data_IF_083125607042
#
_entry.id   IF_083125607042
#
_cell.length_a   1.000
_cell.length_b   1.000
_cell.length_c   1.000
_cell.angle_alpha   90.00
_cell.angle_beta   90.00
_cell.angle_gamma   90.00
#
_symmetry.space_group_name_H-M   'P 1'
#
loop_
_entity.id
_entity.type
_entity.pdbx_description
1 polymer ?
#
# COMPACT_ATOMS: atom_id res chain seq x y z
N UNK A 1 -10.43 -18.28 -5.01
CA UNK A 1 -9.81 -16.77 -5.45
C UNK A 1 -10.15 -16.48 -4.31
N UNK A 2 -11.28 -16.40 -4.03
CA UNK A 2 -12.05 -15.29 -2.88
C UNK A 2 -11.31 -15.10 -1.61
N UNK A 3 -11.06 -16.31 -1.14
CA UNK A 3 -9.97 -16.89 0.22
C UNK A 3 -8.70 -16.11 -0.06
N UNK A 4 -7.94 -16.44 -0.67
CA UNK A 4 -6.59 -15.71 -0.94
C UNK A 4 -6.71 -14.55 -0.52
N UNK A 5 -7.66 -14.11 -1.46
CA UNK A 5 -7.67 -12.68 -1.66
C UNK A 5 -7.89 -11.89 -0.18
N UNK A 6 -9.05 -12.41 0.71
CA UNK A 6 -9.21 -12.10 1.76
C UNK A 6 -8.14 -12.52 2.79
N UNK A 7 -7.44 -13.30 2.85
CA UNK A 7 -5.88 -13.78 3.57
C UNK A 7 -4.94 -12.46 3.16
N UNK A 8 -4.78 -11.92 2.06
CA UNK A 8 -3.84 -11.14 1.44
C UNK A 8 -4.36 -10.10 2.19
N UNK A 9 -5.71 -9.85 1.87
CA UNK A 9 -6.31 -8.32 2.58
C UNK A 9 -6.07 -8.01 4.28
N UNK A 10 -6.42 -9.58 4.75
CA UNK A 10 -5.85 -9.29 6.19
C UNK A 10 -4.56 -9.12 6.62
N UNK A 11 -3.61 -9.69 5.80
CA UNK A 11 -2.54 -9.37 6.12
C UNK A 11 -1.87 -8.17 5.71
N UNK A 12 -2.40 -7.47 4.87
CA UNK A 12 -1.93 -6.01 4.70
C UNK A 12 -2.68 -5.01 5.87
N UNK A 13 -3.99 -5.43 6.50
CA UNK A 13 -4.47 -4.29 7.55
C UNK A 13 -4.07 -5.18 8.75
N UNK A 14 -3.07 -6.58 8.84
CA UNK A 14 -2.62 -6.45 9.96
C UNK A 14 -1.10 -6.29 10.13
N UNK A 15 -0.38 -5.49 8.97
CA UNK A 15 0.39 -4.39 8.71
C UNK A 15 0.71 -3.26 8.78
N UNK A 16 -0.83 -3.32 8.65
CA UNK A 16 -1.13 -1.44 8.61
C UNK A 16 -1.51 -0.98 10.29
N UNK A 17 -2.10 -1.89 10.79
CA UNK A 17 -2.48 -2.34 12.05
C UNK A 17 -1.50 -1.79 13.14
N UNK A 18 -0.20 -2.68 12.64
CA UNK A 18 1.16 -3.00 13.31
C UNK A 18 2.40 -2.00 13.10
N UNK A 19 1.81 -0.80 11.72
CA UNK A 19 2.53 0.24 11.06
C UNK A 19 1.92 1.29 12.63
N UNK A 20 0.67 1.35 12.67
CA UNK A 20 -0.58 2.40 13.31
C UNK A 20 0.18 2.64 14.61
N UNK A 21 0.07 1.08 15.56
CA UNK A 21 0.21 0.86 16.46
C UNK A 21 1.73 1.06 17.05
N UNK A 22 2.96 0.94 16.05
CA UNK A 22 4.19 1.29 16.64
C UNK A 22 4.23 3.03 16.45
N UNK A 23 3.47 3.39 15.43
CA UNK A 23 3.59 5.13 15.70
C UNK A 23 2.66 5.46 17.06
N UNK A 24 1.90 4.94 17.54
CA UNK A 24 0.94 5.23 18.52
C UNK A 24 1.78 5.53 20.25
N UNK A 25 3.40 4.74 19.99
CA UNK A 25 3.94 4.28 20.95
C UNK A 25 5.18 4.75 20.52
N UNK A 26 5.14 6.13 20.34
CA UNK A 26 6.36 7.41 20.46
C UNK A 26 7.04 6.71 19.41
N UNK A 27 7.62 5.75 18.48
CA UNK A 27 8.23 5.48 17.52
C UNK A 27 8.07 6.16 16.54
N UNK A 28 9.19 7.17 16.31
CA UNK A 28 9.06 8.01 15.05
C UNK A 28 8.59 8.03 14.03
N UNK A 29 7.70 8.24 13.40
CA UNK A 29 7.18 8.11 12.38
C UNK A 29 8.11 8.22 10.53
N UNK A 30 9.49 8.84 10.90
CA UNK A 30 10.63 9.45 10.39
C UNK A 30 11.50 8.37 10.53
N UNK A 31 11.40 7.34 11.19
CA UNK A 31 12.38 6.52 11.31
C UNK A 31 12.67 5.51 9.82
N UNK A 32 13.79 5.39 9.29
CA UNK A 32 13.80 4.83 7.46
C UNK A 32 13.08 3.49 7.63
N UNK A 33 13.23 2.60 9.14
CA UNK A 33 12.94 1.42 8.95
C UNK A 33 10.75 1.30 9.00
N UNK A 34 10.39 2.43 9.64
CA UNK A 34 9.16 2.91 9.68
C UNK A 34 8.92 3.16 8.20
N UNK A 35 9.34 4.01 7.09
CA UNK A 35 9.43 4.57 6.21
C UNK A 35 9.08 3.27 5.18
N UNK A 36 10.41 2.26 5.39
CA UNK A 36 10.14 1.18 4.49
C UNK A 36 9.05 0.05 4.59
N UNK A 37 8.60 -0.24 5.56
CA UNK A 37 7.00 -0.60 6.11
C UNK A 37 5.96 -0.11 5.13
N UNK A 38 5.95 1.48 5.66
CA UNK A 38 4.83 2.05 5.01
C UNK A 38 5.15 2.29 3.47
N UNK A 39 6.04 2.00 2.71
CA UNK A 39 6.36 1.98 1.12
C UNK A 39 5.62 0.53 0.76
N UNK A 40 6.25 -0.29 1.43
CA UNK A 40 5.84 -2.09 1.45
C UNK A 40 4.75 -1.75 1.36
N UNK A 41 3.45 -1.55 2.47
CA UNK A 41 2.10 -1.34 2.21
C UNK A 41 1.90 -0.41 1.18
N UNK A 42 1.66 0.59 0.90
CA UNK A 42 1.38 1.19 -0.10
C UNK A 42 1.68 0.22 -0.94
N UNK A 43 2.69 0.20 -2.01
CA UNK A 43 2.33 -0.62 -2.82
C UNK A 43 1.92 -2.50 -3.14
N UNK A 44 1.93 -3.06 -2.14
CA UNK A 44 1.20 -3.89 -1.98
C UNK A 44 -0.74 -3.42 -2.52
N UNK A 45 -1.34 -2.53 -1.86
CA UNK A 45 -2.57 -1.86 -1.97
C UNK A 45 -2.73 -1.53 -2.98
N UNK A 46 -1.81 -0.69 -3.91
CA UNK A 46 -1.82 -0.22 -4.98
C UNK A 46 -2.04 -1.39 -5.99
N UNK A 47 -0.77 -2.39 -6.27
CA UNK A 47 -0.46 -3.49 -6.94
C UNK A 47 -1.37 -4.27 -6.94
N UNK A 48 -2.20 -4.57 -5.88
CA UNK A 48 -3.41 -5.55 -5.71
C UNK A 48 -4.18 -4.64 -5.90
N UNK A 49 -5.19 -3.30 -6.27
CA UNK A 49 -5.70 -2.49 -7.07
C UNK A 49 -5.97 -3.08 -8.32
N UNK A 50 -4.59 -2.71 -8.96
CA UNK A 50 -4.74 -3.26 -10.19
C UNK A 50 -4.61 -4.39 -10.58
N UNK A 51 -3.69 -5.07 -10.31
CA UNK A 51 -4.20 -6.88 -10.60
C UNK A 51 -4.92 -7.79 -10.29
N UNK A 52 -6.13 -6.89 -9.64
CA UNK A 52 -7.22 -8.22 -9.24
C UNK A 52 -8.43 -7.63 -10.38
N UNK A 53 -8.42 -6.54 -10.95
CA UNK A 53 -9.40 -6.33 -12.28
C UNK A 53 -9.19 -6.92 -13.03
N UNK A 54 -7.64 -6.77 -13.29
CA UNK A 54 -6.86 -7.43 -14.35
C UNK A 54 -6.94 -9.16 -14.76
N UNK A 55 -6.74 -9.95 -13.83
CA UNK A 55 -6.92 -11.16 -13.49
C UNK A 55 -8.38 -11.02 -13.51
N UNK A 56 -9.77 -10.83 -13.17
CA UNK A 56 -10.83 -10.90 -12.88
C UNK A 56 -11.15 -10.74 -14.90
N UNK A 57 -10.70 -9.93 -15.46
CA UNK A 57 -10.63 -9.35 -17.41
C UNK A 57 -10.24 -10.75 -17.76
N UNK A 58 -9.29 -11.14 -17.71
CA UNK A 58 -8.64 -12.58 -18.24
C UNK A 58 -9.32 -13.36 -17.89
N UNK A 59 -10.04 -14.25 -16.96
CA UNK A 59 -10.24 -15.34 -16.15
C UNK A 59 -11.59 -14.99 -17.11
N UNK A 60 -12.34 -14.20 -17.00
CA UNK A 60 -13.80 -14.38 -17.37
C UNK A 60 -13.65 -14.11 -19.41
N UNK A 61 -12.87 -13.86 -19.79
CA UNK A 61 -12.30 -13.27 -20.98
C UNK A 61 -12.00 -14.72 -21.47
N UNK A 62 -11.84 -15.61 -20.75
CA UNK A 62 -10.73 -17.12 -21.27
C UNK A 62 -12.37 -17.79 -21.20
N UNK A 63 -12.77 -17.39 -20.38
CA UNK A 63 -14.59 -18.39 -19.74
C UNK A 63 -15.11 -18.17 -20.75
N UNK A 64 -15.68 -17.28 -21.53
CA UNK A 64 -16.57 -16.73 -21.88
C UNK A 64 -16.43 -16.37 -23.63
N UNK A 65 -15.06 -17.15 -24.32
CA UNK A 65 -14.61 -16.81 -25.26
C UNK A 65 -14.79 -15.86 -25.80
N UNK A 66 -15.34 -14.51 -25.36
CA UNK A 66 -15.07 -13.12 -25.39
C UNK A 66 -14.20 -12.47 -24.89
N UNK A 67 -14.00 -11.54 -25.61
CA UNK A 67 -12.87 -9.98 -24.69
C UNK A 67 -13.83 -9.04 -24.13
N UNK A 68 -13.42 -9.64 -22.88
CA UNK A 68 -13.99 -8.57 -21.71
C UNK A 68 -13.24 -7.98 -20.94
N UNK A 69 -13.02 -6.79 -21.18
CA UNK A 69 -12.43 -5.27 -20.70
C UNK A 69 -13.18 -4.86 -19.16
N UNK A 70 -12.62 -4.95 -18.11
CA UNK A 70 -13.27 -4.34 -16.85
C UNK A 70 -12.59 -3.79 -16.30
N UNK A 71 -12.43 -2.38 -16.38
CA UNK A 71 -11.70 -1.37 -15.83
C UNK A 71 -12.44 -0.73 -14.58
N UNK A 72 -12.26 -0.87 -13.36
CA UNK A 72 -12.60 -0.15 -12.35
C UNK A 72 -11.66 -0.17 -11.07
N UNK A 73 -11.19 1.14 -11.01
CA UNK A 73 -10.25 1.25 -10.28
C UNK A 73 -10.52 1.71 -8.76
N UNK A 74 -11.56 0.77 -7.95
CA UNK A 74 -11.94 0.63 -7.04
C UNK A 74 -11.11 1.51 -5.98
N UNK A 75 -11.84 1.79 -4.60
CA UNK A 75 -11.42 2.71 -3.61
C UNK A 75 -9.74 2.45 -2.99
N UNK A 76 -9.89 0.90 -2.89
CA UNK A 76 -8.41 0.49 -2.67
C UNK A 76 -7.26 0.90 -3.66
N UNK A 77 -7.76 1.41 -4.83
CA UNK A 77 -6.63 2.21 -5.46
C UNK A 77 -6.19 3.52 -4.88
N UNK A 78 -7.35 4.33 -4.24
CA UNK A 78 -7.32 5.84 -3.77
C UNK A 78 -6.70 5.50 -2.57
N UNK A 79 -6.90 4.50 -2.18
CA UNK A 79 -6.00 4.34 -0.74
C UNK A 79 -4.65 3.83 -0.77
N UNK A 80 -3.63 3.44 -1.94
CA UNK A 80 -3.03 3.00 -2.23
C UNK A 80 -1.95 4.42 -2.62
N UNK A 81 -3.06 5.55 -3.43
CA UNK A 81 -2.35 6.70 -3.84
C UNK A 81 -1.85 7.32 -2.27
N UNK A 82 -2.96 7.50 -1.76
CA UNK A 82 -2.44 8.34 -0.27
C UNK A 82 -1.59 7.85 0.52
N UNK A 83 -1.28 6.42 0.67
CA UNK A 83 -0.25 5.68 1.60
C UNK A 83 0.97 6.12 0.92
N UNK A 84 0.84 6.19 -0.24
CA UNK A 84 2.54 6.36 -1.50
C UNK A 84 2.56 7.90 -0.76
N UNK A 85 1.53 8.90 -0.94
CA UNK A 85 1.78 10.35 -0.83
C UNK A 85 2.72 10.21 0.69
N UNK A 86 1.68 9.43 1.79
CA UNK A 86 2.28 9.84 2.84
C UNK A 86 3.88 8.75 3.20
N UNK A 87 3.78 8.16 2.51
CA UNK A 87 5.77 7.37 2.36
C UNK A 87 6.33 9.05 1.79
N UNK A 88 6.00 9.78 0.87
CA UNK A 88 6.90 11.00 0.43
C UNK A 88 7.16 11.79 1.27
N UNK A 89 5.91 12.38 2.44
CA UNK A 89 5.97 12.93 3.72
C UNK A 89 6.83 12.40 4.38
N UNK A 90 7.10 11.39 4.93
CA UNK A 90 7.93 10.90 6.21
C UNK A 90 9.06 10.86 5.57
N UNK A 91 9.33 10.41 4.35
CA UNK A 91 10.65 10.48 3.53
C UNK A 91 11.30 11.95 3.81
N UNK A 92 10.87 13.09 3.43
CA UNK A 92 10.82 14.39 3.62
C UNK A 92 11.33 14.75 4.60
N UNK A 93 10.28 13.93 5.47
CA UNK A 93 10.05 14.97 6.86
C UNK A 93 11.65 13.88 7.57
N UNK A 94 12.05 13.10 7.31
CA UNK A 94 13.01 12.39 8.20
C UNK A 94 14.39 12.70 7.26
N UNK A 95 14.55 13.64 6.03
CA UNK A 95 15.77 14.11 5.46
C UNK A 95 15.89 15.51 6.25
N UNK A 96 14.89 16.03 6.74
CA UNK A 96 14.68 17.47 7.38
C UNK A 96 15.25 17.28 8.45
N UNK A 97 14.64 16.11 9.48
CA UNK A 97 15.66 15.61 10.56
C UNK A 97 16.84 15.80 10.61
N UNK A 98 17.25 14.95 9.17
CA UNK A 98 18.64 14.55 9.64
C UNK A 98 19.81 15.69 9.08
N UNK A 99 18.69 16.80 8.42
CA UNK A 99 19.56 17.88 8.17
C UNK A 99 19.84 18.95 9.50
N UNK A 100 18.71 19.13 10.22
CA UNK A 100 18.88 19.91 11.46
C UNK A 100 19.91 19.37 12.12
N UNK A 101 19.78 17.79 12.56
CA UNK A 101 20.80 17.40 13.25
C UNK A 101 22.23 17.36 13.30
N UNK A 102 22.61 17.71 11.86
CA UNK A 102 24.13 17.67 10.82
C UNK A 102 24.54 19.14 10.99
N UNK A 103 23.04 20.02 11.33
CA UNK A 103 24.27 21.46 11.65
C UNK A 103 23.60 22.39 13.02
N UNK A 104 23.69 21.41 14.26
CA UNK A 104 23.49 22.11 15.06
C UNK A 104 24.97 21.45 16.06
#
# INVERSE_FOLDING_TARGET
>A
MTILMAICLVGVLLMAASFFNQISRDVSPFDPAQIRKLKVIAWVVLLGALIKPLLYAILVSSLSGQLFVYYNLGFLFVIGLILTVMVGVFQYGADLQKSYDETV
#
